data_IF_684566969204
#
_entry.id   IF_684566969204
#
_cell.length_a   1.000
_cell.length_b   1.000
_cell.length_c   1.000
_cell.angle_alpha   90.00
_cell.angle_beta   90.00
_cell.angle_gamma   90.00
#
_symmetry.space_group_name_H-M   'P 1'
#
loop_
_entity.id
_entity.type
_entity.pdbx_description
1 polymer ?
#
# COMPACT_ATOMS: atom_id res chain seq x y z
N UNK A 1 -7.28 23.55 5.73
CA UNK A 1 -6.17 22.27 5.83
C UNK A 1 -4.45 22.24 5.20
N UNK A 2 -3.73 22.29 5.57
CA UNK A 2 -2.36 21.70 4.80
C UNK A 2 -2.57 20.23 3.70
N UNK A 3 -2.35 20.27 2.89
CA UNK A 3 -2.39 19.26 1.91
C UNK A 3 -0.92 18.29 1.94
N UNK A 4 0.34 18.63 3.06
CA UNK A 4 1.22 18.29 3.36
C UNK A 4 1.59 16.70 3.65
N UNK A 5 0.36 16.28 4.23
CA UNK A 5 0.63 15.20 5.83
C UNK A 5 -0.60 14.54 4.96
N UNK A 6 -1.17 14.69 3.47
CA UNK A 6 -2.32 14.12 2.89
C UNK A 6 -1.52 12.49 2.46
N UNK A 7 -2.02 11.50 2.05
CA UNK A 7 -1.50 10.24 0.85
C UNK A 7 -1.56 10.81 -0.22
N UNK A 8 -0.59 10.47 -1.43
CA UNK A 8 -0.92 10.89 -2.39
C UNK A 8 -2.49 10.09 -3.19
N UNK A 9 -2.51 10.68 -4.39
CA UNK A 9 -3.66 9.86 -4.93
C UNK A 9 -2.86 8.81 -5.52
N UNK A 10 -3.79 7.85 -5.59
CA UNK A 10 -4.00 6.49 -6.57
C UNK A 10 -3.87 6.86 -8.11
N UNK A 11 -2.65 6.80 -8.82
CA UNK A 11 -2.22 7.14 -10.43
C UNK A 11 -3.62 6.49 -11.14
N UNK A 12 -3.81 6.88 -12.55
CA UNK A 12 -4.83 6.47 -13.39
C UNK A 12 -4.40 5.04 -13.83
N UNK A 13 -3.34 5.22 -14.24
CA UNK A 13 -2.87 3.94 -14.55
C UNK A 13 -2.93 2.77 -13.78
N UNK A 14 -2.87 2.72 -12.34
CA UNK A 14 -3.15 1.06 -11.61
C UNK A 14 -5.28 0.70 -12.17
N UNK A 15 -5.45 1.61 -12.74
CA UNK A 15 -6.81 1.13 -12.91
C UNK A 15 -6.60 0.78 -14.62
N UNK A 16 -5.81 1.51 -14.98
CA UNK A 16 -5.80 0.91 -16.23
C UNK A 16 -5.48 -0.42 -16.95
N UNK A 17 -3.90 -0.74 -15.96
CA UNK A 17 -3.74 -1.70 -15.84
C UNK A 17 -4.96 -2.95 -15.12
N UNK A 18 -5.07 -2.70 -14.04
CA UNK A 18 -6.74 -3.84 -13.59
C UNK A 18 -7.75 -3.96 -14.98
N UNK A 19 -8.26 -2.54 -15.68
CA UNK A 19 -8.90 -3.09 -16.83
C UNK A 19 -8.45 -4.33 -18.07
N UNK A 20 -6.91 -4.12 -18.31
CA UNK A 20 -5.63 -4.95 -19.01
C UNK A 20 -6.08 -5.85 -18.07
N UNK A 21 -5.69 -6.13 -17.20
CA UNK A 21 -6.16 -7.97 -16.46
C UNK A 21 -7.50 -8.67 -16.62
N UNK A 22 -8.46 -7.40 -16.60
CA UNK A 22 -9.75 -8.04 -16.70
C UNK A 22 -10.59 -8.55 -17.98
N UNK A 23 -9.52 -7.95 -19.12
CA UNK A 23 -9.53 -8.97 -20.18
C UNK A 23 -8.93 -9.87 -20.63
N UNK A 24 -7.73 -10.78 -19.79
CA UNK A 24 -7.22 -11.81 -19.99
C UNK A 24 -7.88 -13.20 -19.11
N UNK A 25 -7.79 -14.22 -19.35
CA UNK A 25 -7.94 -15.44 -18.60
C UNK A 25 -7.16 -16.33 -18.59
N UNK A 26 -7.79 -16.78 -17.12
CA UNK A 26 -6.67 -18.43 -17.02
C UNK A 26 -5.42 -18.05 -16.85
N UNK A 27 -4.36 -18.86 -17.73
CA UNK A 27 -2.95 -18.75 -17.80
C UNK A 27 -2.88 -17.42 -18.00
N UNK A 28 -3.39 -16.95 -18.65
CA UNK A 28 -2.53 -15.29 -19.10
C UNK A 28 -2.70 -14.08 -18.24
N UNK A 29 -3.82 -14.49 -17.39
CA UNK A 29 -4.13 -13.47 -16.53
C UNK A 29 -2.88 -13.59 -15.19
N UNK A 30 -2.89 -15.19 -15.14
CA UNK A 30 -1.67 -15.62 -13.74
C UNK A 30 -0.93 -15.08 -13.82
N UNK A 31 0.13 -15.39 -15.47
CA UNK A 31 1.50 -15.95 -15.63
C UNK A 31 1.53 -13.64 -15.85
N UNK A 32 0.56 -13.17 -16.14
CA UNK A 32 1.06 -11.63 -16.55
C UNK A 32 0.87 -11.14 -14.74
N UNK A 33 -0.32 -11.11 -13.62
CA UNK A 33 -0.16 -10.76 -12.84
C UNK A 33 1.35 -11.28 -12.25
N UNK A 34 1.09 -12.39 -11.52
CA UNK A 34 2.19 -13.11 -11.28
C UNK A 34 3.77 -12.28 -11.58
N UNK A 35 3.89 -12.21 -12.72
CA UNK A 35 5.42 -11.85 -12.91
C UNK A 35 5.08 -10.01 -13.00
N UNK A 36 4.29 -9.04 -13.05
CA UNK A 36 4.60 -8.28 -12.28
C UNK A 36 4.19 -7.99 -10.77
N UNK A 37 3.18 -8.43 -10.15
CA UNK A 37 3.06 -8.31 -8.62
C UNK A 37 4.83 -8.48 -8.43
N UNK A 38 5.53 -9.92 -8.62
CA UNK A 38 6.77 -9.73 -8.29
C UNK A 38 7.61 -8.43 -8.44
N UNK A 39 7.79 -7.88 -9.49
CA UNK A 39 8.33 -6.57 -9.74
C UNK A 39 7.48 -5.30 -8.76
N UNK A 40 6.69 -5.42 -8.85
CA UNK A 40 5.89 -4.52 -7.73
C UNK A 40 6.52 -5.02 -6.15
N UNK A 41 6.50 -5.75 -5.47
CA UNK A 41 6.95 -6.24 -4.49
C UNK A 41 8.54 -5.80 -4.53
N UNK A 42 9.28 -6.18 -4.91
CA UNK A 42 10.55 -5.65 -5.11
C UNK A 42 10.94 -4.10 -4.98
N UNK A 43 10.03 -3.49 -5.69
CA UNK A 43 9.66 -1.99 -5.16
C UNK A 43 9.28 -1.73 -3.98
N UNK A 44 8.11 -1.71 -3.25
CA UNK A 44 7.84 -2.09 -1.89
C UNK A 44 8.93 -2.00 -0.81
N UNK A 45 9.79 -3.44 -1.05
CA UNK A 45 11.07 -3.79 -0.34
C UNK A 45 12.05 -2.65 -0.89
N UNK A 46 12.40 -1.94 -1.74
CA UNK A 46 13.54 -1.14 -2.04
C UNK A 46 12.42 0.14 -1.17
N UNK A 47 11.96 0.58 -1.24
CA UNK A 47 11.15 1.75 -0.59
C UNK A 47 11.16 1.39 0.52
N UNK A 48 11.27 0.15 1.74
CA UNK A 48 11.04 -0.30 3.27
C UNK A 48 13.19 0.01 3.67
N UNK A 49 13.59 -0.22 2.60
CA UNK A 49 15.29 -0.48 2.46
C UNK A 49 15.39 1.50 3.11
N UNK A 50 14.54 2.19 2.10
CA UNK A 50 15.38 3.44 2.18
C UNK A 50 14.97 4.19 3.32
N UNK A 51 13.58 3.41 3.95
CA UNK A 51 12.93 4.27 5.37
C UNK A 51 14.08 4.06 6.53
N UNK A 52 14.86 2.40 6.16
CA UNK A 52 15.52 1.68 7.65
C UNK A 52 16.82 2.39 7.56
N UNK A 53 17.41 3.00 5.76
CA UNK A 53 18.32 3.98 6.47
C UNK A 53 17.87 5.31 6.63
N UNK A 54 17.22 6.25 5.97
CA UNK A 54 16.85 7.60 6.18
C UNK A 54 15.74 8.40 6.98
N UNK A 55 15.11 7.48 7.65
CA UNK A 55 13.63 7.37 8.08
C UNK A 55 14.29 7.34 9.62
N UNK A 56 13.19 7.99 10.57
CA UNK A 56 13.61 8.24 12.04
C UNK A 56 12.49 7.86 12.92
N UNK A 57 11.56 7.67 12.50
CA UNK A 57 10.53 7.22 13.49
C UNK A 57 10.60 5.54 13.42
N UNK A 58 10.21 5.26 14.94
CA UNK A 58 10.18 3.74 15.18
C UNK A 58 9.76 2.82 14.63
N UNK A 59 8.37 3.67 14.87
CA UNK A 59 7.42 3.08 14.34
C UNK A 59 7.12 2.24 12.69
N UNK A 60 7.60 3.69 11.61
CA UNK A 60 7.39 3.52 10.68
C UNK A 60 8.92 2.47 10.11
N UNK A 61 9.95 2.62 10.99
CA UNK A 61 11.15 1.62 10.46
C UNK A 61 10.70 0.39 10.65
N UNK A 62 9.55 0.00 12.14
CA UNK A 62 9.58 -1.39 12.28
C UNK A 62 8.35 -1.67 11.55
N UNK A 63 7.42 -0.93 10.90
CA UNK A 63 6.19 -1.11 9.56
C UNK A 63 7.69 -2.21 8.26
N UNK A 64 8.53 -1.18 7.96
CA UNK A 64 9.58 -1.06 6.83
C UNK A 64 10.02 -2.53 7.68
N UNK A 65 10.34 -2.89 8.24
CA UNK A 65 10.61 -4.10 8.67
C UNK A 65 9.89 -5.50 7.81
N UNK A 66 8.57 -5.40 8.57
CA UNK A 66 7.69 -6.18 8.09
C UNK A 66 7.17 -6.23 6.99
N UNK A 67 7.18 -5.10 6.24
CA UNK A 67 7.07 -5.28 4.69
C UNK A 67 8.39 -5.67 3.82
N UNK A 68 9.36 -5.77 4.22
CA UNK A 68 10.46 -6.57 3.77
C UNK A 68 9.99 -7.72 4.04
N UNK A 69 10.22 -8.44 5.27
CA UNK A 69 9.63 -9.91 5.44
C UNK A 69 8.44 -10.53 4.84
N UNK A 70 7.53 -9.49 4.60
CA UNK A 70 5.88 -10.32 3.94
C UNK A 70 6.52 -10.41 2.38
N UNK A 71 6.79 -9.27 1.89
CA UNK A 71 7.51 -9.38 0.30
C UNK A 71 8.20 -9.94 -0.06
N UNK A 72 9.11 -10.50 0.15
CA UNK A 72 10.16 -11.63 0.28
C UNK A 72 9.54 -12.74 0.59
N UNK A 73 8.80 -13.27 1.39
CA UNK A 73 7.97 -14.16 1.27
C UNK A 73 7.13 -14.25 0.00
N UNK A 74 6.55 -13.47 -0.33
CA UNK A 74 5.68 -13.78 -1.26
C UNK A 74 6.31 -13.50 -2.92
N UNK A 75 7.45 -12.92 -3.01
CA UNK A 75 8.21 -13.30 -4.41
C UNK A 75 8.89 -14.39 -4.17
N UNK A 76 9.29 -14.81 -3.27
CA UNK A 76 9.55 -16.53 -3.35
C UNK A 76 8.57 -17.69 -4.05
N UNK A 77 7.43 -17.21 -3.35
CA UNK A 77 6.37 -17.92 -3.13
C UNK A 77 5.86 -18.24 -4.62
N UNK A 78 5.39 -16.68 -5.21
CA UNK A 78 4.97 -15.98 -6.54
C UNK A 78 6.16 -16.96 -7.94
N UNK A 79 7.44 -16.44 -7.47
CA UNK A 79 7.91 -17.35 -8.52
C UNK A 79 8.43 -18.78 -8.45
N UNK A 80 8.21 -19.24 -7.22
CA UNK A 80 8.40 -20.70 -7.02
C UNK A 80 7.07 -20.97 -7.90
N UNK A 81 5.67 -20.69 -7.84
CA UNK A 81 4.30 -20.96 -8.31
C UNK A 81 4.63 -20.90 -9.92
N UNK A 82 5.18 -19.84 -10.54
CA UNK A 82 5.52 -19.38 -11.86
C UNK A 82 6.21 -20.58 -13.09
N UNK A 83 7.41 -20.83 -11.81
CA UNK A 83 8.12 -22.05 -12.59
C UNK A 83 7.82 -23.49 -12.23
N UNK A 84 6.99 -23.67 -11.30
CA UNK A 84 6.15 -25.23 -11.13
C UNK A 84 4.82 -25.14 -12.12
N UNK A 85 3.69 -24.20 -11.70
CA UNK A 85 2.70 -24.15 -13.39
C UNK A 85 3.64 -23.98 -14.35
N UNK A 86 3.57 -23.15 -14.93
CA UNK A 86 4.01 -22.15 -16.21
C UNK A 86 5.45 -22.82 -16.65
N UNK A 87 6.31 -23.28 -16.41
CA UNK A 87 7.83 -23.11 -16.67
C UNK A 87 8.19 -21.77 -16.79
N UNK A 88 7.84 -20.48 -16.45
CA UNK A 88 8.17 -19.52 -16.51
C UNK A 88 9.48 -18.94 -15.19
N UNK A 89 10.18 -17.86 -15.81
CA UNK A 89 10.38 -17.01 -14.42
C UNK A 89 10.10 -15.32 -14.59
N UNK A 90 9.92 -14.69 -13.72
CA UNK A 90 9.15 -13.61 -13.53
C UNK A 90 9.21 -13.19 -15.13
N UNK A 91 10.52 -12.57 -15.73
CA UNK A 91 11.28 -11.99 -16.67
C UNK A 91 10.49 -12.51 -17.76
N UNK A 92 10.20 -13.93 -18.11
CA UNK A 92 9.35 -14.81 -19.11
C UNK A 92 8.74 -14.34 -19.32
N UNK A 93 7.86 -14.55 -17.95
CA UNK A 93 6.36 -14.43 -18.07
C UNK A 93 5.43 -12.96 -18.79
N UNK A 94 6.76 -11.51 -18.19
CA UNK A 94 6.58 -10.31 -18.44
C UNK A 94 6.36 -10.33 -20.11
N UNK A 95 7.49 -10.92 -20.39
CA UNK A 95 7.94 -10.88 -22.30
C UNK A 95 6.66 -11.78 -22.90
N UNK A 96 6.10 -12.45 -22.65
CA UNK A 96 5.24 -13.17 -22.85
C UNK A 96 3.71 -12.64 -23.26
N UNK A 97 3.67 -11.69 -21.78
CA UNK A 97 2.52 -10.81 -22.29
C UNK A 97 1.98 -10.09 -23.09
N UNK A 98 0.99 -9.63 -23.81
CA UNK A 98 0.38 -9.33 -24.81
C UNK A 98 0.71 -7.96 -24.78
N UNK A 99 0.47 -7.45 -26.26
CA UNK A 99 0.71 -6.55 -26.43
C UNK A 99 0.13 -5.47 -25.63
N UNK A 100 -1.43 -5.29 -25.25
CA UNK A 100 -1.94 -4.54 -24.85
C UNK A 100 -1.61 -4.32 -23.41
N UNK A 101 -1.04 -5.30 -22.46
CA UNK A 101 -0.24 -5.34 -21.52
C UNK A 101 1.08 -4.41 -21.46
N UNK A 102 1.83 -4.89 -22.81
CA UNK A 102 2.88 -3.82 -22.51
C UNK A 102 2.49 -2.77 -22.85
N UNK A 103 1.89 -2.42 -23.36
CA UNK A 103 1.40 -1.10 -23.71
C UNK A 103 1.49 0.19 -22.46
N UNK A 104 0.71 -1.10 -21.51
CA UNK A 104 0.44 -0.20 -20.07
C UNK A 104 1.69 -0.45 -18.92
N UNK A 105 2.44 -1.69 -19.10
CA UNK A 105 3.79 -1.67 -18.23
C UNK A 105 4.73 -0.38 -17.95
N UNK A 106 4.63 -0.15 -19.92
CA UNK A 106 5.95 0.98 -20.09
C UNK A 106 5.81 2.34 -19.19
N UNK A 107 4.27 3.05 -19.12
CA UNK A 107 4.24 4.33 -18.36
C UNK A 107 4.00 3.82 -17.11
N UNK A 108 3.95 2.46 -16.51
CA UNK A 108 3.68 2.12 -15.12
C UNK A 108 5.57 2.23 -14.46
N UNK A 109 6.47 1.45 -15.35
CA UNK A 109 7.82 1.47 -14.74
C UNK A 109 8.37 3.11 -14.89
N UNK A 110 7.54 4.38 -15.91
CA UNK A 110 8.02 5.17 -15.76
C UNK A 110 7.95 5.84 -14.40
N UNK A 111 6.72 5.81 -14.14
CA UNK A 111 6.12 6.49 -13.07
C UNK A 111 6.62 5.60 -11.73
N UNK A 112 6.81 4.75 -11.66
CA UNK A 112 7.78 3.79 -10.31
C UNK A 112 8.88 4.37 -10.70
N UNK A 113 9.39 4.64 -11.41
CA UNK A 113 11.23 5.36 -11.21
C UNK A 113 11.05 6.57 -10.90
N UNK A 114 10.45 7.20 -11.46
CA UNK A 114 9.99 8.75 -10.78
C UNK A 114 9.44 8.52 -9.55
N UNK A 115 8.14 8.05 -8.72
CA UNK A 115 8.54 7.90 -7.26
C UNK A 115 9.60 7.15 -6.66
N UNK A 116 10.41 6.61 -7.07
CA UNK A 116 11.49 6.13 -6.41
C UNK A 116 13.06 7.58 -6.17
N UNK A 117 12.75 7.77 -7.51
CA UNK A 117 13.73 9.21 -7.30
C UNK A 117 13.12 10.39 -6.64
N UNK A 118 12.05 11.06 -6.60
CA UNK A 118 11.44 11.57 -5.70
C UNK A 118 11.70 11.22 -3.98
N UNK A 119 11.35 10.03 -3.81
CA UNK A 119 11.70 9.47 -2.42
C UNK A 119 13.47 9.67 -2.04
N UNK A 120 13.95 9.10 -3.33
CA UNK A 120 15.46 8.96 -3.11
C UNK A 120 15.96 10.50 -2.32
N UNK A 121 14.91 11.83 -3.16
CA UNK A 121 15.32 13.12 -3.23
C UNK A 121 15.03 13.76 -1.66
N UNK A 122 14.17 13.04 -1.21
CA UNK A 122 13.88 13.90 0.27
C UNK A 122 14.76 14.18 1.13
N UNK A 123 15.10 14.72 2.21
CA UNK A 123 15.87 14.99 3.02
C UNK A 123 15.77 13.53 4.32
N UNK A 124 16.75 13.36 4.81
CA UNK A 124 16.87 12.44 6.09
C UNK A 124 15.98 12.74 7.02
N UNK A 125 15.40 12.12 8.29
CA UNK A 125 14.69 12.17 9.36
C UNK A 125 13.19 12.11 8.96
N UNK A 126 12.27 13.08 9.87
CA UNK A 126 10.65 12.90 10.10
C UNK A 126 10.34 13.68 8.61
N UNK A 127 10.62 14.38 7.65
CA UNK A 127 10.51 14.58 6.67
C UNK A 127 10.68 13.20 5.62
N UNK A 128 11.12 12.47 5.23
CA UNK A 128 11.76 11.22 4.87
C UNK A 128 10.22 10.15 5.20
N UNK A 129 10.15 9.64 6.43
CA UNK A 129 9.54 9.26 7.23
C UNK A 129 7.52 9.37 6.90
N UNK A 130 7.53 10.73 6.37
CA UNK A 130 6.39 11.00 5.96
C UNK A 130 6.05 10.95 4.30
N UNK A 131 7.03 11.13 3.92
CA UNK A 131 7.06 11.10 2.49
C UNK A 131 7.45 9.40 1.63
N UNK A 132 7.56 8.82 2.50
CA UNK A 132 7.66 7.40 2.57
C UNK A 132 6.17 6.82 2.60
N UNK A 133 5.56 6.97 3.79
CA UNK A 133 4.38 6.86 3.94
C UNK A 133 3.18 6.86 3.30
N UNK A 134 3.41 8.37 2.71
CA UNK A 134 2.54 9.03 1.51
C UNK A 134 2.43 8.09 0.56
N UNK A 135 3.35 7.50 0.19
CA UNK A 135 3.85 7.11 -1.35
C UNK A 135 4.03 5.63 -0.95
N UNK A 136 3.60 4.81 0.03
CA UNK A 136 3.25 3.65 0.66
C UNK A 136 1.62 3.20 0.11
N UNK A 137 1.15 4.62 0.85
CA UNK A 137 -0.55 3.88 1.04
C UNK A 137 -1.31 4.25 -0.60
N UNK A 138 -0.72 5.00 -1.30
CA UNK A 138 -1.09 4.94 -2.93
C UNK A 138 -0.46 3.39 -3.39
N UNK A 139 0.48 3.08 -3.42
CA UNK A 139 1.19 2.23 -3.59
C UNK A 139 0.61 0.67 -3.50
N UNK A 140 0.07 0.86 -1.93
CA UNK A 140 -0.82 0.08 -2.29
C UNK A 140 -2.42 -0.06 -2.39
N UNK A 141 -2.37 1.20 -2.53
CA UNK A 141 -3.80 1.23 -3.60
C UNK A 141 -3.83 0.70 -4.60
N UNK A 142 -2.55 0.77 -5.17
CA UNK A 142 -2.35 0.10 -7.01
C UNK A 142 -2.82 -1.16 -6.41
N UNK A 143 -1.66 -1.66 -5.70
CA UNK A 143 -1.13 -3.38 -5.59
C UNK A 143 -3.10 -3.92 -5.25
N UNK A 144 -3.82 -3.58 -4.73
CA UNK A 144 -5.34 -3.63 -4.65
C UNK A 144 -5.99 -3.73 -5.47
N UNK A 145 -5.75 -2.27 -6.48
CA UNK A 145 -6.81 -2.80 -7.62
C UNK A 145 -6.38 -4.02 -8.52
N UNK A 146 -5.17 -4.03 -8.86
CA UNK A 146 -4.45 -4.59 -9.73
C UNK A 146 -4.88 -6.31 -9.04
N UNK A 147 -4.90 -6.44 -7.67
CA UNK A 147 -5.29 -7.86 -6.94
C UNK A 147 -6.41 -8.22 -7.76
N UNK A 148 -7.84 -7.09 -7.64
CA UNK A 148 -8.84 -7.82 -7.75
C UNK A 148 -9.40 -8.74 -8.28
N UNK A 149 -8.74 -9.08 -10.06
CA UNK A 149 -8.87 -9.77 -11.33
C UNK A 149 -8.44 -10.90 -10.73
N UNK A 150 -7.03 -11.00 -10.01
CA UNK A 150 -6.57 -12.68 -9.97
C UNK A 150 -7.28 -12.78 -8.83
N UNK A 151 -7.72 -12.33 -7.96
CA UNK A 151 -8.45 -12.43 -6.35
C UNK A 151 -9.87 -13.52 -6.72
N UNK A 152 -10.31 -12.90 -7.47
CA UNK A 152 -11.68 -13.19 -7.98
C UNK A 152 -11.92 -14.27 -9.28
N UNK A 153 -11.22 -14.50 -9.99
CA UNK A 153 -11.15 -15.48 -11.31
C UNK A 153 -9.86 -16.16 -11.36
N UNK A 154 -8.62 -16.14 -10.63
CA UNK A 154 -6.99 -16.98 -11.12
C UNK A 154 -7.53 -18.29 -11.10
N UNK A 155 -7.41 -19.11 -12.01
CA UNK A 155 -7.41 -20.59 -12.17
C UNK A 155 -6.81 -21.19 -10.86
N UNK A 156 -6.08 -21.12 -10.04
CA UNK A 156 -5.29 -21.74 -9.41
C UNK A 156 -6.06 -20.94 -8.13
N UNK A 157 -6.51 -22.15 -6.77
CA UNK A 157 -6.77 -21.52 -6.25
C UNK A 157 -6.54 -20.65 -4.73
N UNK A 158 -5.01 -21.69 -5.06
CA UNK A 158 -4.07 -21.02 -4.40
C UNK A 158 -3.65 -19.89 -4.78
N UNK A 159 -3.62 -19.34 -5.62
CA UNK A 159 -3.40 -18.09 -5.86
C UNK A 159 -4.53 -17.27 -5.62
N UNK A 160 -5.33 -17.16 -5.58
CA UNK A 160 -7.03 -16.54 -5.66
C UNK A 160 -6.84 -16.32 -3.72
N UNK A 161 -6.54 -17.43 -3.15
CA UNK A 161 -6.41 -17.22 -1.82
C UNK A 161 -4.92 -16.41 -0.74
N UNK A 162 -4.37 -16.91 -1.56
CA UNK A 162 -2.75 -15.43 -1.46
C UNK A 162 -2.97 -14.67 -1.65
N UNK A 163 -3.59 -14.04 -2.98
CA UNK A 163 -4.21 -12.48 -3.50
C UNK A 163 -5.02 -12.10 -2.46
N UNK A 164 -6.13 -13.11 -1.83
CA UNK A 164 -6.60 -11.98 -0.94
C UNK A 164 -6.41 -11.77 0.65
N UNK A 165 -5.29 -12.88 0.73
CA UNK A 165 -4.82 -12.08 1.93
C UNK A 165 -3.69 -10.91 2.19
N UNK A 166 -3.36 -11.04 0.34
CA UNK A 166 -2.43 -9.92 0.08
C UNK A 166 -3.32 -8.46 0.99
N UNK A 167 -4.76 -8.20 -0.17
CA UNK A 167 -5.54 -7.11 0.32
C UNK A 167 -5.66 -7.11 1.33
N UNK A 168 -6.21 -8.16 2.21
CA UNK A 168 -6.29 -7.75 3.80
C UNK A 168 -5.03 -7.11 4.18
N UNK A 169 -4.17 -7.81 4.36
CA UNK A 169 -2.40 -7.33 4.68
C UNK A 169 -2.27 -5.95 4.06
N UNK A 170 -2.34 -5.55 3.09
CA UNK A 170 -2.42 -4.31 2.32
C UNK A 170 -3.21 -3.01 2.78
N UNK A 171 -4.48 -3.41 3.31
CA UNK A 171 -5.61 -3.07 3.48
C UNK A 171 -5.00 -2.06 4.85
N UNK A 172 -4.44 -3.82 5.90
CA UNK A 172 -3.89 -3.00 7.08
C UNK A 172 -3.03 -2.22 7.29
N UNK A 173 -2.27 -2.55 6.34
CA UNK A 173 -1.25 -1.21 6.28
C UNK A 173 -1.06 -0.07 5.54
N UNK A 174 -2.17 -0.04 5.11
CA UNK A 174 -2.96 1.53 4.80
C UNK A 174 -3.31 1.99 5.88
N UNK A 175 -3.69 1.68 6.76
CA UNK A 175 -5.10 2.06 7.79
C UNK A 175 -4.10 2.24 8.75
N UNK A 176 -2.92 1.65 9.26
CA UNK A 176 -1.76 2.14 10.19
C UNK A 176 -1.37 3.25 9.47
N UNK A 177 -0.85 3.20 8.46
CA UNK A 177 -0.12 4.63 8.10
C UNK A 177 -0.72 5.61 7.76
N UNK A 178 -2.38 5.64 7.47
CA UNK A 178 -3.60 6.99 7.75
C UNK A 178 -3.66 7.30 9.56
N UNK A 179 -3.20 6.39 10.38
CA UNK A 179 -3.31 7.01 11.64
C UNK A 179 -2.26 7.51 11.91
N UNK A 180 -1.18 7.35 11.74
CA UNK A 180 0.16 7.61 11.79
C UNK A 180 0.29 9.25 11.38
N UNK A 181 -0.08 9.65 9.83
CA UNK A 181 0.23 10.39 9.35
C UNK A 181 -1.43 11.59 10.16
N UNK A 182 -2.46 11.27 10.71
CA UNK A 182 -3.08 11.75 11.54
C UNK A 182 -2.58 12.56 12.59
N UNK A 183 -1.72 11.57 13.48
CA UNK A 183 -1.37 11.57 14.94
C UNK A 183 -0.42 12.82 14.45
N UNK A 184 0.66 13.03 13.10
CA UNK A 184 1.31 14.06 13.22
C UNK A 184 0.71 15.00 12.87
N UNK A 185 -0.37 14.92 12.13
CA UNK A 185 -1.05 16.25 12.03
C UNK A 185 -1.59 17.05 13.25
N UNK A 186 -2.29 16.36 13.67
CA UNK A 186 -2.67 16.40 15.39
C UNK A 186 -1.47 16.95 16.12
N UNK A 187 -0.55 16.51 16.21
CA UNK A 187 0.78 16.87 16.77
C UNK A 187 1.25 18.47 16.47
N UNK A 188 1.32 18.57 15.05
CA UNK A 188 1.61 20.08 14.70
C UNK A 188 0.65 20.86 14.52
N UNK A 189 -0.85 20.67 14.57
CA UNK A 189 -1.79 21.72 15.40
C UNK A 189 -1.80 22.02 16.57
N UNK A 190 -1.65 20.94 17.43
CA UNK A 190 -0.87 21.30 19.17
C UNK A 190 0.29 21.83 19.10
N UNK A 191 1.04 22.28 18.51
CA UNK A 191 2.01 22.83 18.43
C UNK A 191 2.32 24.43 17.95
N UNK A 192 1.42 24.53 17.21
CA UNK A 192 0.60 25.86 16.66
C UNK A 192 -0.20 26.82 17.40
N UNK A 193 -1.01 25.81 17.84
CA UNK A 193 -2.21 26.17 18.91
C UNK A 193 -1.59 26.68 20.78
N UNK A 194 -0.55 25.94 20.88
CA UNK A 194 -0.04 26.12 21.92
C UNK A 194 0.07 27.52 22.19
N UNK A 195 0.02 28.05 23.46
CA UNK A 195 0.28 29.74 23.84
C UNK A 195 2.03 29.74 24.18
N UNK A 196 2.53 30.30 23.01
CA UNK A 196 4.03 30.59 22.90
C UNK A 196 4.16 31.92 24.48
N UNK A 197 4.52 31.22 25.01
CA UNK A 197 4.71 31.10 26.87
C UNK A 197 5.26 32.80 26.95
N UNK A 198 3.91 33.41 27.91
CA UNK A 198 4.68 34.51 28.46
C UNK A 198 5.62 34.13 29.58
N UNK A 199 6.37 34.89 29.37
CA UNK A 199 7.43 34.69 30.23
C UNK A 199 7.31 34.25 31.41
N UNK A 200 8.11 33.55 32.03
CA UNK A 200 7.90 32.91 33.38
C UNK A 200 8.96 34.07 34.10
N UNK A 201 8.21 35.11 35.10
CA UNK A 201 8.56 35.64 36.26
C UNK A 201 7.93 35.10 37.32
N UNK A 202 9.37 34.37 37.69
CA UNK A 202 8.46 33.47 39.03
C UNK A 202 8.09 34.26 40.21
N UNK A 203 7.15 33.69 40.59
CA UNK A 203 7.07 33.89 42.14
C UNK A 203 5.73 32.77 42.12
N UNK A 204 6.20 31.85 43.47
CA UNK A 204 5.41 31.78 44.51
C UNK A 204 4.38 30.18 44.29
N UNK A 205 4.00 29.31 45.11
CA UNK A 205 3.46 28.69 46.02
C UNK A 205 2.45 27.68 44.87
N UNK A 206 2.71 26.29 45.23
CA UNK A 206 1.96 25.18 45.24
C UNK A 206 0.25 24.66 45.40
N UNK A 207 -0.52 24.30 44.35
CA UNK A 207 -0.96 23.20 44.51
C UNK A 207 -1.19 22.21 43.21
N UNK A 208 -1.79 20.70 44.17
CA UNK A 208 -1.39 19.72 42.59
C UNK A 208 -2.98 19.88 42.55
N UNK A 209 -2.86 19.34 40.70
CA UNK A 209 -3.57 17.97 41.04
C UNK A 209 -3.37 16.81 39.52
N UNK A 210 -3.26 15.90 40.05
CA UNK A 210 -2.63 14.66 38.98
C UNK A 210 -4.60 14.53 38.37
N UNK A 211 -4.31 13.99 37.38
CA UNK A 211 -5.48 13.86 36.18
C UNK A 211 -4.96 12.50 36.12
N UNK A 212 -5.39 11.41 36.12
CA UNK A 212 -5.15 9.60 35.17
C UNK A 212 -6.44 9.81 34.31
N UNK A 213 -5.59 9.63 33.14
CA UNK A 213 -6.34 9.38 31.35
C UNK A 213 -6.04 7.82 31.63
N UNK A 214 -7.25 7.37 31.39
CA UNK A 214 -7.00 5.63 31.30
C UNK A 214 -7.66 5.21 30.22
N UNK A 215 -6.65 3.63 29.70
CA UNK A 215 -6.97 3.35 28.50
C UNK A 215 -8.20 3.18 28.03
N UNK A 216 -8.03 3.25 26.49
CA UNK A 216 -8.84 3.16 25.54
C UNK A 216 -8.73 2.04 24.80
N UNK A 217 -9.23 0.51 25.31
CA UNK A 217 -9.10 -0.40 24.26
C UNK A 217 -10.16 -0.49 23.06
N UNK A 218 -9.66 -1.04 21.96
CA UNK A 218 -10.47 -2.33 20.94
C UNK A 218 -11.49 -0.86 20.40
N UNK A 219 -11.37 -1.17 19.03
CA UNK A 219 -12.23 -1.29 18.34
C UNK A 219 -11.82 -2.24 16.59
N UNK A 220 -11.75 -3.45 16.61
CA UNK A 220 -11.97 -4.35 15.43
C UNK A 220 -13.20 -4.18 15.06
N UNK A 221 -13.12 -3.71 13.65
CA UNK A 221 -13.96 -3.72 12.85
C UNK A 221 -14.30 -2.37 11.46
N UNK A 222 -14.18 -3.05 10.17
CA UNK A 222 -14.15 -3.12 8.84
C UNK A 222 -14.03 -3.37 7.66
N UNK A 223 -12.99 -4.16 7.64
CA UNK A 223 -12.92 -4.45 5.57
C UNK A 223 -13.62 -5.70 5.19
N UNK A 224 -14.51 -5.72 5.00
CA UNK A 224 -15.41 -7.00 4.95
C UNK A 224 -16.43 -6.16 3.81
N UNK A 225 -16.37 -4.85 3.00
CA UNK A 225 -16.96 -4.08 2.43
C UNK A 225 -16.92 -3.71 1.09
N UNK A 226 -15.60 -4.27 0.61
CA UNK A 226 -15.03 -3.35 -0.85
C UNK A 226 -15.76 -4.93 -2.24
N UNK A 227 -16.03 -5.78 -1.55
CA UNK A 227 -16.45 -7.22 -2.49
C UNK A 227 -17.96 -7.06 -2.66
N UNK A 228 -18.61 -6.59 -2.37
CA UNK A 228 -20.23 -6.42 -2.74
C UNK A 228 -20.84 -5.61 -3.69
N UNK A 229 -19.93 -4.15 -4.40
CA UNK A 229 -20.86 -3.73 -5.51
C UNK A 229 -20.69 -4.42 -6.82
N UNK A 230 -20.01 -5.09 -7.17
CA UNK A 230 -19.51 -5.92 -8.51
C UNK A 230 -20.40 -7.14 -8.69
N UNK A 231 -20.44 -7.79 -8.09
CA UNK A 231 -20.81 -9.24 -8.05
C UNK A 231 -23.21 -8.36 -7.89
N UNK A 232 -23.38 -7.96 -7.59
CA UNK A 232 -24.50 -7.62 -7.63
C UNK A 232 -25.70 -7.47 -8.97
N UNK A 233 -24.37 -7.03 -10.00
CA UNK A 233 -25.11 -6.58 -11.15
C UNK A 233 -24.84 -7.71 -12.34
N UNK A 234 -24.57 -8.36 -12.19
CA UNK A 234 -24.82 -9.69 -13.18
C UNK A 234 -25.70 -10.87 -12.48
N UNK A 235 -26.49 -10.77 -11.60
CA UNK A 235 -27.39 -11.69 -11.02
C UNK A 235 -28.54 -11.08 -11.82
N UNK A 236 -28.94 -9.65 -11.69
CA UNK A 236 -30.26 -9.45 -12.10
C UNK A 236 -30.49 -8.69 -13.61
N UNK A 237 -29.80 -8.86 -14.24
CA UNK A 237 -29.33 -8.38 -15.81
C UNK A 237 -30.11 -9.43 -16.72
N UNK A 238 -30.49 -10.44 -16.34
CA UNK A 238 -31.04 -12.05 -17.21
C UNK A 238 -31.73 -12.15 -17.31
N UNK A 239 -32.73 -11.73 -16.47
CA UNK A 239 -34.37 -11.66 -16.92
C UNK A 239 -35.21 -10.73 -17.15
N UNK A 240 -35.58 -10.14 -18.79
CA UNK A 240 -36.83 -9.74 -19.27
C UNK A 240 -36.46 -10.07 -20.87
N UNK A 241 -37.43 -10.68 -21.06
CA UNK A 241 -37.91 -11.18 -22.61
C UNK A 241 -37.10 -10.31 -23.75
#
# INVERSE_FOLDING_TARGET
>A
MSTDLQPLATPPMAYEFGAALAKLKGRDLETTFLGEIIRHHKMAMEMAHMELERGVSPAIRSHAQDIIAEHEHRIEQFTRWLRQWYGLTPDQAMEQASAMVHGQMAPMDSEMRHRMEQLGAMPKGKAFDIAFVQRMIAHYACAIIESLEPQDRAAHARLREAVAAGVISQTKQIADFRTWLSDQEGMRESMMTAPRGAAATGDGASHATMVPLAAGGALLAAASAYVGVVSLRRRFGDRRS
#
